data_IF_011678995077
#
_entry.id   IF_011678995077
#
_cell.length_a   1.000
_cell.length_b   1.000
_cell.length_c   1.000
_cell.angle_alpha   90.00
_cell.angle_beta   90.00
_cell.angle_gamma   90.00
#
_symmetry.space_group_name_H-M   'P 1'
#
loop_
_entity.id
_entity.type
_entity.pdbx_description
1 polymer ?
#
# COMPACT_ATOMS: atom_id res chain seq x y z
N UNK A 1 -0.24 2.34 28.97
CA UNK A 1 0.64 2.57 28.35
C UNK A 1 2.39 2.00 28.82
N UNK A 2 2.76 2.27 27.58
CA UNK A 2 4.28 1.90 27.34
C UNK A 2 4.92 2.29 28.36
N UNK A 3 6.30 2.16 28.81
CA UNK A 3 6.77 2.59 29.80
C UNK A 3 8.22 3.74 28.45
N UNK A 4 8.48 4.61 28.68
CA UNK A 4 9.87 5.23 27.74
C UNK A 4 10.63 3.98 27.17
N UNK A 5 11.50 3.82 26.22
CA UNK A 5 12.60 3.22 25.93
C UNK A 5 13.67 3.28 26.91
N UNK A 6 14.04 2.34 27.18
CA UNK A 6 15.19 1.72 28.14
C UNK A 6 16.86 2.31 27.18
N UNK A 7 17.76 2.86 27.80
CA UNK A 7 18.63 3.40 27.48
C UNK A 7 19.68 2.43 26.94
N UNK A 8 19.51 0.88 27.88
CA UNK A 8 20.39 -0.07 27.82
C UNK A 8 19.49 -1.23 26.85
N UNK A 9 18.46 -1.23 26.32
CA UNK A 9 17.49 -1.97 25.53
C UNK A 9 18.17 -1.37 24.02
N UNK A 10 18.21 0.02 23.75
CA UNK A 10 18.39 1.07 22.87
C UNK A 10 19.80 0.59 22.46
N UNK A 11 20.88 0.62 23.28
CA UNK A 11 22.58 0.56 23.36
C UNK A 11 22.37 -1.40 22.94
N UNK A 12 21.92 -2.14 23.58
CA UNK A 12 22.05 -3.54 23.06
C UNK A 12 21.57 -3.89 21.31
N UNK A 13 20.94 -3.15 20.95
CA UNK A 13 19.72 -3.88 19.47
C UNK A 13 21.12 -2.94 18.63
N UNK A 14 21.78 -1.61 19.32
CA UNK A 14 23.00 -0.79 17.85
C UNK A 14 23.67 -1.53 18.31
N UNK A 15 24.41 -2.35 19.31
CA UNK A 15 25.72 -3.13 19.08
C UNK A 15 25.76 -4.50 18.16
N UNK A 16 24.26 -4.83 18.16
CA UNK A 16 23.90 -6.28 16.93
C UNK A 16 23.78 -4.98 15.72
N UNK A 17 23.29 -3.97 15.64
CA UNK A 17 22.59 -3.44 14.07
C UNK A 17 24.55 -2.36 13.42
N UNK A 18 25.24 -2.25 14.57
CA UNK A 18 26.19 -1.21 13.75
C UNK A 18 27.69 -1.82 14.79
N UNK A 19 28.83 -2.76 13.64
CA UNK A 19 28.17 -3.20 12.13
C UNK A 19 26.93 -4.19 12.17
N UNK A 20 25.89 -4.26 11.20
CA UNK A 20 25.43 -5.19 10.65
C UNK A 20 25.77 -6.51 10.61
N UNK A 21 25.43 -7.83 11.56
CA UNK A 21 25.17 -8.49 12.03
C UNK A 21 24.26 -9.98 11.76
N UNK A 22 23.94 -10.04 11.02
CA UNK A 22 22.65 -10.67 11.12
C UNK A 22 23.14 -12.34 11.27
N UNK A 23 22.59 -13.69 11.86
CA UNK A 23 20.94 -12.76 12.05
C UNK A 23 20.83 -12.11 13.39
N UNK A 24 20.18 -11.62 13.85
CA UNK A 24 19.45 -10.81 15.12
C UNK A 24 18.59 -11.77 15.44
N UNK A 25 19.49 -11.12 17.27
CA UNK A 25 18.47 -12.40 18.06
C UNK A 25 17.44 -12.19 18.25
N UNK A 26 16.50 -13.27 18.25
CA UNK A 26 15.40 -12.92 17.66
C UNK A 26 13.92 -12.64 19.49
N UNK A 27 14.96 -12.38 20.39
CA UNK A 27 14.30 -11.78 21.19
C UNK A 27 14.39 -9.88 21.29
N UNK A 28 14.89 -9.78 20.75
CA UNK A 28 15.49 -8.41 20.53
C UNK A 28 14.41 -7.93 18.64
N UNK A 29 13.71 -8.62 18.07
CA UNK A 29 13.17 -8.61 16.68
C UNK A 29 12.02 -8.67 16.88
N UNK A 30 11.22 -7.44 16.82
CA UNK A 30 9.64 -7.86 16.65
C UNK A 30 9.11 -9.03 15.91
N UNK A 31 8.13 -9.37 16.62
CA UNK A 31 7.54 -10.49 16.15
C UNK A 31 6.68 -10.42 14.21
N UNK A 32 6.35 -9.11 14.21
CA UNK A 32 6.41 -8.37 12.45
C UNK A 32 7.25 -9.08 11.73
N UNK A 33 8.82 -8.25 12.00
CA UNK A 33 9.37 -8.70 11.20
C UNK A 33 10.44 -10.21 11.48
N UNK A 34 10.19 -10.93 12.73
CA UNK A 34 10.35 -12.15 12.58
C UNK A 34 9.49 -13.52 11.96
N UNK A 35 8.34 -13.05 11.57
CA UNK A 35 7.03 -13.88 10.92
C UNK A 35 7.78 -13.27 9.45
N UNK A 36 7.84 -12.08 8.95
CA UNK A 36 8.37 -11.95 7.46
C UNK A 36 9.65 -12.45 7.37
N UNK A 37 10.31 -12.35 8.27
CA UNK A 37 11.70 -13.67 8.02
C UNK A 37 11.53 -15.39 8.01
N UNK A 38 10.07 -15.51 8.56
CA UNK A 38 10.33 -16.69 8.82
C UNK A 38 9.57 -17.53 7.42
N UNK A 39 8.38 -16.45 7.01
CA UNK A 39 7.13 -16.58 6.09
C UNK A 39 7.93 -16.32 4.43
N UNK A 40 8.92 -15.10 4.25
CA UNK A 40 9.56 -15.25 3.27
C UNK A 40 11.15 -14.65 3.57
N UNK A 41 11.97 -15.39 3.70
CA UNK A 41 13.33 -15.42 4.01
C UNK A 41 13.73 -14.97 2.93
N UNK A 42 14.73 -13.91 3.16
CA UNK A 42 15.77 -13.16 2.18
C UNK A 42 16.70 -13.91 1.50
N UNK A 43 17.85 -13.77 0.30
CA UNK A 43 18.71 -14.23 0.49
C UNK A 43 19.85 -14.05 1.63
N UNK A 44 20.46 -14.90 2.20
CA UNK A 44 21.23 -15.43 3.35
C UNK A 44 22.14 -14.28 3.23
N UNK A 45 22.99 -13.70 2.20
CA UNK A 45 23.72 -13.05 1.66
C UNK A 45 22.93 -11.04 1.33
N UNK A 46 21.94 -10.87 1.49
CA UNK A 46 20.88 -9.88 1.77
C UNK A 46 20.50 -9.15 2.90
N UNK A 47 22.11 -8.77 3.47
CA UNK A 47 21.68 -8.00 4.84
C UNK A 47 20.93 -7.17 5.22
N UNK A 48 20.23 -6.53 4.68
CA UNK A 48 19.53 -5.18 3.95
C UNK A 48 18.18 -5.53 4.19
N UNK A 49 17.69 -6.66 3.52
CA UNK A 49 16.70 -7.15 3.35
C UNK A 49 16.16 -8.08 4.85
N UNK A 50 17.82 -8.80 5.61
CA UNK A 50 17.19 -9.49 6.72
C UNK A 50 17.18 -8.46 7.84
N UNK A 51 17.50 -7.01 7.50
CA UNK A 51 17.64 -6.17 8.92
C UNK A 51 15.99 -5.14 8.51
N UNK A 52 15.41 -4.52 7.37
CA UNK A 52 14.73 -3.85 6.97
C UNK A 52 13.71 -4.48 6.33
N UNK A 53 12.36 -4.50 6.90
CA UNK A 53 11.10 -5.07 5.33
C UNK A 53 10.83 -4.50 4.41
N UNK A 54 11.85 -3.10 4.30
CA UNK A 54 11.39 -2.16 3.15
C UNK A 54 13.19 -1.63 3.11
N UNK A 55 13.99 -2.86 2.28
CA UNK A 55 15.11 -1.98 2.52
C UNK A 55 15.65 -1.47 1.72
N UNK A 56 16.59 0.11 2.13
CA UNK A 56 17.06 1.38 1.05
C UNK A 56 18.24 0.79 0.81
N UNK A 57 18.44 0.42 -0.89
CA UNK A 57 19.34 0.18 -1.25
C UNK A 57 20.82 0.68 -0.93
N UNK A 58 21.70 -0.32 0.01
CA UNK A 58 23.18 0.54 0.48
C UNK A 58 22.69 0.80 2.17
N UNK A 59 22.16 0.17 2.67
CA UNK A 59 21.20 0.00 4.06
C UNK A 59 22.47 -0.26 4.91
N UNK A 60 22.80 -1.39 4.62
CA UNK A 60 24.26 -2.13 5.66
C UNK A 60 25.31 -1.50 5.24
N UNK A 61 25.91 -0.84 4.36
CA UNK A 61 27.36 0.05 4.06
C UNK A 61 27.21 1.07 4.85
N UNK A 62 25.90 2.00 4.82
CA UNK A 62 25.38 2.94 5.23
C UNK A 62 25.46 2.95 6.69
N UNK A 63 24.79 1.79 7.53
CA UNK A 63 25.38 1.13 8.58
C UNK A 63 26.38 0.55 9.31
N UNK A 64 27.11 0.26 7.92
CA UNK A 64 29.14 -0.09 8.74
C UNK A 64 29.30 1.51 8.90
N UNK A 65 29.54 2.18 7.83
CA UNK A 65 29.73 3.38 7.64
C UNK A 65 29.26 4.33 9.23
N UNK A 66 28.05 4.56 9.41
CA UNK A 66 27.65 5.19 11.11
C UNK A 66 28.43 4.45 12.12
N UNK A 67 28.80 3.25 12.24
CA UNK A 67 28.98 2.62 13.02
C UNK A 67 30.75 2.84 13.97
N UNK A 68 31.24 3.97 13.05
CA UNK A 68 32.41 4.42 13.63
C UNK A 68 32.81 5.38 13.98
N UNK A 69 31.41 6.02 14.06
CA UNK A 69 31.28 7.58 14.53
C UNK A 69 29.49 7.89 15.08
N UNK A 70 29.01 6.61 15.74
CA UNK A 70 27.47 6.92 15.77
C UNK A 70 27.20 7.45 16.89
N UNK A 71 26.41 8.12 16.37
CA UNK A 71 25.88 9.35 18.02
C UNK A 71 24.15 9.64 17.73
N UNK A 72 23.26 8.39 18.40
CA UNK A 72 22.08 8.29 18.79
C UNK A 72 21.25 9.57 19.25
N UNK A 73 20.14 9.87 18.41
CA UNK A 73 19.24 11.30 18.97
C UNK A 73 18.60 10.57 20.00
N UNK A 74 17.75 11.99 20.54
CA UNK A 74 16.62 11.24 21.82
C UNK A 74 15.50 10.48 20.83
N UNK A 75 14.97 9.64 21.58
CA UNK A 75 13.86 9.04 21.74
C UNK A 75 12.61 9.48 20.78
N UNK A 76 11.96 9.71 19.92
CA UNK A 76 10.50 10.35 19.82
C UNK A 76 9.61 8.89 19.42
N UNK A 77 8.19 9.17 19.95
CA UNK A 77 7.21 8.35 19.82
C UNK A 77 6.11 8.49 18.79
N UNK A 78 5.84 7.77 18.35
CA UNK A 78 4.19 7.08 17.90
C UNK A 78 3.35 6.36 17.99
N UNK A 79 2.46 6.20 17.09
CA UNK A 79 1.27 4.79 17.11
C UNK A 79 1.21 4.58 15.46
N UNK A 80 1.18 3.19 15.19
CA UNK A 80 1.20 2.86 14.03
C UNK A 80 -0.49 2.61 13.65
N UNK A 81 -1.16 3.26 14.54
CA UNK A 81 -2.77 2.98 14.63
C UNK A 81 -2.79 1.25 15.28
N UNK A 82 -2.21 0.36 15.72
CA UNK A 82 -2.00 -0.20 16.47
C UNK A 82 -0.90 -0.81 17.90
N UNK A 83 0.47 -0.35 17.21
CA UNK A 83 1.32 -0.66 18.06
C UNK A 83 1.63 0.70 18.90
N UNK A 84 2.08 1.24 19.89
CA UNK A 84 3.62 2.43 19.73
C UNK A 84 4.86 2.04 19.57
N UNK A 85 5.42 2.70 18.95
CA UNK A 85 6.27 2.86 18.04
C UNK A 85 7.23 3.81 18.78
N UNK A 86 8.39 3.63 18.29
CA UNK A 86 9.38 4.37 19.10
C UNK A 86 10.69 4.75 17.91
N UNK A 87 11.35 6.05 17.66
CA UNK A 87 12.32 6.09 16.80
C UNK A 87 13.52 7.20 17.18
N UNK A 88 14.79 6.52 16.68
CA UNK A 88 15.91 7.11 17.01
C UNK A 88 16.32 7.09 15.91
N UNK A 89 16.97 8.56 15.57
CA UNK A 89 17.80 8.95 14.74
C UNK A 89 19.20 8.51 14.95
N UNK A 90 20.10 8.02 14.34
CA UNK A 90 21.45 7.81 14.46
C UNK A 90 22.11 8.26 13.13
N UNK A 91 23.03 8.75 13.50
CA UNK A 91 23.69 10.18 12.79
C UNK A 91 25.07 9.55 12.66
N UNK A 92 25.75 9.79 11.16
CA UNK A 92 27.76 9.81 11.52
C UNK A 92 28.28 11.44 11.43
N UNK A 93 28.76 11.64 12.44
CA UNK A 93 29.63 13.07 12.31
C UNK A 93 30.14 13.37 11.11
N UNK A 94 30.90 12.17 10.48
CA UNK A 94 32.03 12.78 9.41
C UNK A 94 31.10 12.61 7.73
N UNK A 95 29.88 11.88 7.82
CA UNK A 95 29.25 12.10 6.52
C UNK A 95 27.70 12.88 6.56
N UNK A 96 27.78 13.18 7.39
CA UNK A 96 26.09 13.99 7.56
C UNK A 96 25.24 12.76 7.42
N UNK A 97 25.15 11.40 6.94
CA UNK A 97 24.40 10.55 7.44
C UNK A 97 23.37 10.66 8.32
N UNK A 98 22.10 10.02 7.88
CA UNK A 98 21.46 9.55 8.98
C UNK A 98 20.33 8.75 8.85
N UNK A 99 19.96 7.78 9.61
CA UNK A 99 19.17 6.24 9.63
C UNK A 99 17.97 6.50 10.54
N UNK A 100 17.00 6.25 10.60
CA UNK A 100 16.38 5.92 11.71
C UNK A 100 15.83 4.38 11.89
N UNK A 101 16.00 4.37 13.42
CA UNK A 101 16.07 2.85 13.77
C UNK A 101 14.59 3.33 14.63
N UNK A 102 13.68 2.35 14.32
CA UNK A 102 12.50 2.34 14.64
C UNK A 102 12.28 1.16 15.43
N UNK A 103 11.94 1.24 16.85
CA UNK A 103 11.38 0.30 17.67
C UNK A 103 9.89 0.32 17.78
N UNK A 104 9.16 -1.41 18.15
CA UNK A 104 8.01 -1.38 18.25
C UNK A 104 7.72 -2.14 20.31
N UNK A 105 6.28 -1.48 20.46
CA UNK A 105 6.33 -2.05 22.07
C UNK A 105 5.39 -3.18 22.13
N UNK A 106 5.93 -4.43 22.63
CA UNK A 106 4.60 -5.56 22.26
C UNK A 106 4.15 -5.54 23.87
N UNK A 107 3.10 -5.30 23.76
CA UNK A 107 2.18 -5.39 24.93
C UNK A 107 1.64 -6.53 24.86
N UNK A 108 1.07 -6.98 26.44
CA UNK A 108 0.25 -7.98 27.10
C UNK A 108 1.62 -9.16 27.59
N UNK A 109 1.00 -10.02 28.45
CA UNK A 109 1.42 -11.05 29.11
C UNK A 109 2.55 -11.91 28.20
N UNK A 110 2.51 -12.18 26.71
CA UNK A 110 3.48 -12.34 26.08
C UNK A 110 4.51 -11.21 25.63
N UNK A 111 4.23 -10.29 25.75
CA UNK A 111 4.60 -8.61 25.39
C UNK A 111 6.42 -8.92 25.89
N UNK A 112 7.34 -8.48 25.16
CA UNK A 112 8.48 -8.72 25.22
C UNK A 112 8.86 -7.02 25.78
N UNK A 113 7.87 -6.44 25.45
CA UNK A 113 8.82 -4.66 25.51
C UNK A 113 9.01 -4.05 24.64
N UNK A 114 10.02 -3.44 24.81
CA UNK A 114 10.70 -2.64 23.54
C UNK A 114 11.85 -3.55 22.54
N UNK A 115 11.24 -3.85 21.27
CA UNK A 115 11.75 -4.75 20.00
C UNK A 115 12.18 -4.07 18.55
N UNK A 116 13.16 -4.69 18.02
CA UNK A 116 13.96 -3.45 17.27
C UNK A 116 12.66 -4.18 16.30
N UNK A 117 12.20 -2.73 14.94
CA UNK A 117 11.24 -3.33 13.90
C UNK A 117 12.19 -2.96 12.46
N UNK A 118 12.70 -1.99 12.76
CA UNK A 118 13.46 -1.90 11.19
C UNK A 118 14.21 -0.59 11.29
N UNK A 119 14.96 -0.62 10.19
CA UNK A 119 15.97 0.71 9.77
C UNK A 119 15.61 0.74 8.50
N UNK A 120 15.07 2.60 8.48
CA UNK A 120 15.11 3.08 7.07
C UNK A 120 16.01 4.48 7.00
N UNK A 121 15.82 5.16 5.94
CA UNK A 121 16.01 6.69 5.47
C UNK A 121 14.71 7.41 6.26
N UNK A 122 15.73 8.89 7.13
CA UNK A 122 14.70 9.67 7.64
C UNK A 122 13.65 9.99 7.21
N UNK A 123 12.29 9.78 7.64
CA UNK A 123 10.80 10.21 7.38
C UNK A 123 11.06 11.55 7.66
N UNK A 124 10.39 12.54 6.86
CA UNK A 124 10.13 14.05 7.48
C UNK A 124 8.73 13.63 8.31
N UNK A 125 7.86 12.64 7.46
CA UNK A 125 6.70 12.87 7.76
C UNK A 125 6.38 11.85 9.29
N UNK A 126 5.62 12.57 9.93
CA UNK A 126 4.65 11.49 11.14
C UNK A 126 5.18 12.64 12.72
N UNK A 127 3.47 12.62 13.05
CA UNK A 127 3.39 13.33 14.29
C UNK A 127 4.15 12.31 15.20
N UNK A 128 5.34 12.96 15.65
CA UNK A 128 6.35 12.50 16.74
C UNK A 128 5.97 12.94 17.90
N UNK A 129 6.20 12.59 18.78
CA UNK A 129 6.10 13.10 20.30
C UNK A 129 7.14 12.87 20.82
N UNK A 130 8.14 13.75 22.08
CA UNK A 130 8.94 13.91 22.90
C UNK A 130 9.03 12.64 24.08
N UNK A 131 7.18 12.39 24.31
CA UNK A 131 6.81 11.97 25.51
C UNK A 131 6.14 10.86 24.98
N UNK A 132 6.16 9.73 26.23
CA UNK A 132 5.65 8.30 25.67
C UNK A 132 4.11 8.26 26.03
N UNK A 133 4.08 9.17 27.52
CA UNK A 133 2.84 9.67 27.43
C UNK A 133 2.12 10.04 27.22
N UNK A 134 2.17 11.19 26.32
CA UNK A 134 1.16 11.34 24.90
C UNK A 134 1.10 11.01 23.87
N UNK A 135 1.07 9.75 23.40
CA UNK A 135 1.16 9.17 22.75
C UNK A 135 -0.22 8.47 22.73
N UNK A 136 -1.41 8.94 22.21
CA UNK A 136 -2.67 8.68 22.44
C UNK A 136 -3.04 7.08 21.45
N UNK A 137 -2.83 6.37 21.64
CA UNK A 137 -3.74 5.05 20.61
C UNK A 137 -4.87 5.36 21.00
N UNK A 138 -5.99 5.67 19.78
CA UNK A 138 -7.07 5.95 19.90
C UNK A 138 -6.97 4.51 19.95
N UNK A 139 -7.76 3.65 20.87
CA UNK A 139 -8.70 2.44 21.07
C UNK A 139 -9.63 2.56 20.09
N UNK A 140 -9.12 1.74 18.85
CA UNK A 140 -9.92 1.81 17.67
C UNK A 140 -11.66 1.00 18.69
N UNK A 141 -12.74 1.76 18.60
CA UNK A 141 -13.43 1.35 19.39
C UNK A 141 -14.15 0.11 18.54
N UNK A 142 -13.81 -0.86 19.12
CA UNK A 142 -13.37 -2.20 18.50
C UNK A 142 -14.44 -2.48 18.27
N UNK A 143 -15.51 -2.33 17.24
CA UNK A 143 -16.43 -2.18 16.12
C UNK A 143 -17.59 -2.91 16.60
N UNK A 144 -18.00 -2.35 17.69
CA UNK A 144 -18.78 -3.21 18.04
C UNK A 144 -19.69 -3.38 17.49
N UNK A 145 -19.31 -4.41 16.44
CA UNK A 145 -20.06 -5.10 15.18
C UNK A 145 -21.75 -5.04 15.74
N UNK A 146 -22.55 -4.03 15.20
CA UNK A 146 -24.27 -4.75 15.88
C UNK A 146 -24.16 -6.02 15.90
N UNK A 147 -25.02 -6.36 17.08
CA UNK A 147 -25.37 -7.67 17.34
C UNK A 147 -25.99 -8.18 16.04
N UNK A 148 -26.46 -7.97 14.98
CA UNK A 148 -26.99 -8.17 13.79
C UNK A 148 -25.63 -8.46 12.65
N UNK A 149 -24.72 -7.97 12.81
CA UNK A 149 -23.53 -7.93 11.87
C UNK A 149 -23.69 -9.54 11.09
N UNK A 150 -23.33 -10.31 12.13
CA UNK A 150 -23.40 -11.78 11.84
C UNK A 150 -24.56 -12.87 12.07
N UNK A 151 -26.15 -11.84 12.36
CA UNK A 151 -27.45 -12.52 12.07
C UNK A 151 -27.41 -13.43 10.83
N UNK A 152 -27.24 -12.29 9.69
CA UNK A 152 -27.46 -13.02 8.17
C UNK A 152 -26.41 -13.97 7.76
N UNK A 153 -25.63 -14.27 8.66
CA UNK A 153 -24.33 -15.36 8.52
C UNK A 153 -25.13 -16.55 9.41
N UNK A 154 -25.70 -17.56 8.51
CA UNK A 154 -26.06 -18.47 9.35
C UNK A 154 -24.61 -19.78 10.10
N UNK A 155 -24.11 -19.47 10.62
CA UNK A 155 -22.92 -20.38 11.25
C UNK A 155 -23.12 -21.78 10.28
N UNK A 156 -21.99 -21.99 9.55
CA UNK A 156 -21.72 -23.32 8.96
C UNK A 156 -22.54 -24.19 9.57
N UNK A 157 -24.01 -24.96 8.79
CA UNK A 157 -24.28 -26.29 9.10
C UNK A 157 -23.88 -26.73 9.94
N UNK A 158 -24.28 -27.04 11.34
CA UNK A 158 -23.43 -28.47 11.92
C UNK A 158 -22.86 -29.14 11.14
N UNK A 159 -21.82 -29.66 11.06
CA UNK A 159 -21.03 -30.63 10.49
C UNK A 159 -21.99 -31.61 9.45
N UNK A 160 -22.73 -32.00 8.98
CA UNK A 160 -23.64 -33.29 8.52
C UNK A 160 -22.58 -34.25 8.95
N UNK A 161 -22.48 -34.85 9.81
CA UNK A 161 -21.98 -36.36 9.93
C UNK A 161 -22.75 -36.95 8.71
N UNK A 162 -21.33 -36.72 7.72
CA UNK A 162 -21.75 -37.73 6.10
C UNK A 162 -21.57 -39.36 6.77
N UNK A 163 -22.88 -39.71 7.60
CA UNK A 163 -22.82 -41.20 7.92
C UNK A 163 -23.23 -41.94 6.95
N UNK A 164 -22.08 -42.56 6.11
CA UNK A 164 -21.28 -43.12 5.18
C UNK A 164 -20.31 -43.32 4.21
N UNK A 165 -19.84 -41.94 3.96
CA UNK A 165 -18.37 -42.50 3.35
C UNK A 165 -17.24 -42.09 4.13
N UNK A 166 -17.04 -43.28 5.21
CA UNK A 166 -15.58 -43.98 4.86
C UNK A 166 -15.64 -44.28 3.15
N UNK A 167 -15.55 -43.46 2.49
CA UNK A 167 -15.29 -44.08 1.14
C UNK A 167 -13.91 -43.97 0.18
N UNK A 168 -13.15 -45.20 0.53
CA UNK A 168 -11.72 -45.10 -0.36
C UNK A 168 -12.23 -44.19 -1.64
N UNK A 169 -12.78 -43.38 -2.08
CA UNK A 169 -13.30 -43.17 -3.37
C UNK A 169 -12.73 -41.10 -2.73
N UNK A 170 -12.76 -40.89 -1.76
CA UNK A 170 -12.29 -39.53 -1.22
C UNK A 170 -11.27 -39.91 -1.11
N UNK A 171 -10.37 -40.22 -0.44
CA UNK A 171 -8.78 -40.58 -0.78
C UNK A 171 -8.27 -40.96 -2.11
N UNK A 172 -9.00 -41.79 -3.06
CA UNK A 172 -8.58 -41.33 -4.44
C UNK A 172 -8.94 -40.49 -5.11
N UNK A 173 -9.63 -39.65 -4.69
CA UNK A 173 -10.09 -37.93 -5.04
C UNK A 173 -8.95 -37.25 -5.03
N UNK A 174 -8.37 -37.45 -3.63
CA UNK A 174 -7.29 -36.49 -2.84
C UNK A 174 -6.02 -37.09 -3.66
N UNK A 175 -5.92 -38.40 -3.36
CA UNK A 175 -4.44 -38.90 -4.27
C UNK A 175 -4.49 -38.84 -5.69
N UNK A 176 -5.71 -38.32 -6.45
CA UNK A 176 -5.04 -37.77 -7.74
C UNK A 176 -4.34 -36.36 -7.77
N UNK A 177 -4.56 -35.68 -6.94
CA UNK A 177 -3.91 -34.16 -6.81
C UNK A 177 -2.38 -34.28 -6.48
N UNK A 178 -1.97 -35.37 -5.11
CA UNK A 178 -0.56 -35.51 -4.46
C UNK A 178 -0.08 -36.41 -5.69
N UNK A 179 -0.55 -37.28 -6.90
CA UNK A 179 0.25 -37.58 -7.89
C UNK A 179 1.00 -36.77 -8.91
N UNK A 180 0.42 -35.37 -9.07
CA UNK A 180 0.56 -34.27 -9.91
C UNK A 180 1.75 -33.47 -9.02
N UNK A 181 2.34 -33.81 -8.07
CA UNK A 181 3.73 -32.92 -7.58
C UNK A 181 4.65 -33.78 -7.06
N UNK A 182 5.07 -34.53 -8.35
CA UNK A 182 6.41 -35.00 -8.10
C UNK A 182 7.17 -34.55 -9.21
N UNK A 183 8.59 -33.78 -8.66
CA UNK A 183 9.57 -33.11 -9.31
C UNK A 183 10.37 -33.94 -10.00
N UNK A 184 9.71 -34.55 -11.50
CA UNK A 184 10.61 -35.23 -12.70
C UNK A 184 10.15 -34.28 -13.94
N UNK A 185 10.80 -32.86 -14.06
CA UNK A 185 11.23 -32.32 -15.07
C UNK A 185 12.45 -31.01 -14.61
N UNK A 186 13.77 -32.01 -14.48
CA UNK A 186 14.44 -31.22 -14.65
C UNK A 186 14.36 -29.99 -15.84
N UNK A 187 14.28 -28.33 -15.48
CA UNK A 187 13.98 -27.58 -16.52
C UNK A 187 15.35 -27.71 -17.30
N UNK A 188 15.13 -27.72 -18.41
CA UNK A 188 16.45 -27.51 -20.01
C UNK A 188 16.22 -26.63 -19.66
N UNK A 189 17.40 -25.48 -19.57
CA UNK A 189 17.51 -24.06 -19.73
C UNK A 189 18.22 -24.61 -21.48
N UNK A 190 17.70 -23.48 -22.55
CA UNK A 190 17.85 -23.64 -23.45
C UNK A 190 18.94 -22.67 -23.96
N UNK A 191 20.57 -22.98 -24.56
CA UNK A 191 21.64 -22.66 -24.37
C UNK A 191 21.96 -21.58 -25.74
N UNK A 192 21.73 -20.26 -25.29
CA UNK A 192 21.84 -19.32 -26.37
C UNK A 192 22.86 -19.23 -26.75
N UNK A 193 23.09 -19.65 -27.79
CA UNK A 193 23.94 -19.71 -28.97
C UNK A 193 24.39 -18.41 -29.73
N UNK A 194 25.62 -17.69 -29.65
CA UNK A 194 25.75 -16.69 -29.67
C UNK A 194 26.47 -17.20 -31.72
N UNK A 195 25.65 -16.73 -32.55
CA UNK A 195 26.55 -16.29 -34.03
C UNK A 195 25.77 -14.96 -34.90
N UNK A 196 26.85 -14.17 -35.02
CA UNK A 196 28.12 -14.02 -35.41
C UNK A 196 27.39 -13.62 -37.41
N UNK A 197 27.23 -12.31 -37.29
CA UNK A 197 27.90 -11.18 -38.99
C UNK A 197 27.02 -11.57 -40.05
N UNK A 198 26.53 -11.27 -41.41
CA UNK A 198 26.58 -11.54 -42.55
C UNK A 198 25.45 -10.35 -43.18
N UNK A 199 26.38 -9.40 -44.25
CA UNK A 199 25.65 -8.41 -44.84
C UNK A 199 24.60 -8.72 -45.85
N UNK A 200 23.57 -7.49 -46.47
CA UNK A 200 23.30 -7.29 -47.25
C UNK A 200 22.62 -7.57 -48.65
N UNK A 201 22.14 -7.35 -49.92
CA UNK A 201 20.92 -6.89 -49.95
C UNK A 201 19.71 -7.32 -51.08
N UNK A 202 18.63 -6.55 -50.72
CA UNK A 202 17.59 -6.69 -51.69
C UNK A 202 17.14 -7.64 -53.19
N UNK A 203 16.36 -7.46 -53.95
CA UNK A 203 14.69 -6.87 -53.96
C UNK A 203 13.90 -7.90 -54.42
N UNK A 204 12.37 -7.13 -54.53
CA UNK A 204 11.23 -7.39 -55.33
C UNK A 204 9.85 -7.58 -54.88
N UNK A 205 9.29 -6.72 -55.45
CA UNK A 205 7.49 -6.90 -55.94
C UNK A 205 6.80 -7.88 -55.39
N UNK A 206 5.29 -7.54 -55.29
CA UNK A 206 3.70 -7.85 -55.57
C UNK A 206 3.64 -9.17 -55.01
N UNK A 207 2.46 -8.95 -54.51
CA UNK A 207 1.26 -9.93 -54.63
C UNK A 207 0.04 -9.90 -53.45
N UNK A 208 -0.94 -9.44 -53.49
CA UNK A 208 -2.02 -9.48 -53.25
C UNK A 208 -3.11 -10.45 -52.93
N UNK A 209 -3.92 -10.14 -51.98
CA UNK A 209 -5.71 -11.03 -51.58
C UNK A 209 -5.28 -11.80 -50.44
N UNK A 210 -6.33 -11.46 -49.33
CA UNK A 210 -7.35 -12.70 -48.86
C UNK A 210 -8.07 -11.96 -47.72
N UNK A 211 -9.36 -11.91 -47.75
CA UNK A 211 -10.50 -12.36 -47.11
C UNK A 211 -10.74 -11.18 -45.72
N UNK A 212 -11.64 -10.35 -46.35
CA UNK A 212 -12.71 -9.92 -45.75
C UNK A 212 -13.82 -10.67 -45.43
N UNK A 213 -14.28 -11.71 -44.80
CA UNK A 213 -15.85 -12.08 -44.28
C UNK A 213 -15.85 -12.51 -42.96
N UNK A 214 -16.83 -12.60 -42.51
CA UNK A 214 -17.57 -13.48 -41.52
C UNK A 214 -17.58 -12.91 -40.43
N UNK A 215 -18.77 -11.86 -40.26
CA UNK A 215 -19.73 -12.19 -38.72
C UNK A 215 -20.98 -11.45 -38.90
N UNK A 216 -21.87 -12.23 -39.70
CA UNK A 216 -23.45 -12.21 -39.62
C UNK A 216 -23.96 -12.97 -38.05
N UNK A 217 -24.79 -12.18 -37.84
CA UNK A 217 -25.86 -12.56 -36.60
C UNK A 217 -26.03 -13.45 -36.40
N UNK A 218 -25.88 -13.19 -34.68
CA UNK A 218 -26.73 -13.45 -33.53
C UNK A 218 -26.98 -12.43 -32.90
N UNK A 219 -28.90 -11.66 -32.90
CA UNK A 219 -29.96 -12.24 -32.10
C UNK A 219 -29.87 -11.34 -30.85
N UNK A 220 -30.67 -10.20 -31.39
CA UNK A 220 -31.34 -9.57 -30.27
C UNK A 220 -32.56 -10.31 -29.21
N UNK A 221 -32.25 -10.30 -28.14
CA UNK A 221 -32.98 -11.16 -27.15
C UNK A 221 -32.73 -9.92 -25.49
N UNK A 222 -33.64 -8.86 -25.75
CA UNK A 222 -34.35 -7.99 -24.71
C UNK A 222 -34.59 -9.15 -23.41
N UNK A 223 -34.11 -9.06 -22.35
CA UNK A 223 -34.33 -8.95 -21.27
C UNK A 223 -34.02 -8.15 -20.35
N UNK A 224 -35.03 -7.69 -19.59
CA UNK A 224 -34.02 -6.45 -18.17
C UNK A 224 -33.36 -7.45 -17.23
N UNK A 225 -31.91 -7.22 -16.95
CA UNK A 225 -31.53 -8.66 -16.26
C UNK A 225 -32.23 -6.75 -14.51
N UNK A 226 -33.04 -7.76 -13.46
CA UNK A 226 -32.75 -7.49 -12.40
C UNK A 226 -31.89 -8.45 -11.59
N UNK A 227 -31.03 -8.92 -11.79
CA UNK A 227 -30.39 -9.95 -10.95
C UNK A 227 -29.73 -8.86 -9.70
N UNK A 228 -29.88 -9.30 -8.64
CA UNK A 228 -29.30 -8.06 -7.62
C UNK A 228 -28.19 -9.56 -7.77
N UNK A 229 -26.92 -9.11 -7.92
CA UNK A 229 -25.52 -9.74 -8.11
C UNK A 229 -25.16 -9.26 -6.60
N UNK A 230 -25.17 -10.57 -6.08
CA UNK A 230 -24.52 -11.24 -4.84
C UNK A 230 -22.91 -10.87 -4.52
N UNK A 231 -22.74 -9.27 -5.03
CA UNK A 231 -21.34 -8.79 -4.57
C UNK A 231 -20.46 -9.60 -3.18
N UNK A 232 -19.83 -10.12 -3.65
CA UNK A 232 -18.77 -10.91 -2.43
C UNK A 232 -18.30 -10.00 -1.60
N UNK A 233 -18.28 -10.25 -0.12
CA UNK A 233 -18.11 -9.15 1.07
C UNK A 233 -16.18 -8.98 0.60
N UNK A 234 -15.68 -9.77 0.16
CA UNK A 234 -14.18 -9.27 -0.32
C UNK A 234 -14.08 -8.91 -1.17
N UNK A 235 -14.75 -8.41 -2.46
CA UNK A 235 -15.34 -7.54 -3.38
C UNK A 235 -15.42 -6.03 -3.12
N UNK A 236 -15.93 -5.96 -1.88
CA UNK A 236 -16.95 -4.32 -1.57
C UNK A 236 -15.51 -4.42 -0.57
N UNK A 237 -15.23 -4.93 0.22
CA UNK A 237 -13.61 -4.47 0.84
C UNK A 237 -12.66 -4.39 -0.11
N UNK A 238 -12.62 -4.43 -1.38
CA UNK A 238 -11.08 -4.06 -1.76
C UNK A 238 -11.96 -2.50 -2.76
N UNK A 239 -13.47 -2.67 -3.05
CA UNK A 239 -14.22 -1.36 -3.52
C UNK A 239 -14.08 -0.59 -2.43
N UNK A 240 -14.06 -0.41 -1.39
CA UNK A 240 -13.57 0.44 0.02
C UNK A 240 -12.50 1.10 0.25
N UNK A 241 -11.18 0.20 0.35
CA UNK A 241 -9.76 0.51 -0.13
C UNK A 241 -9.66 1.06 -0.88
N UNK A 242 -9.97 0.90 -2.33
CA UNK A 242 -9.47 1.46 -3.13
C UNK A 242 -10.12 3.10 -3.84
N UNK A 243 -10.93 2.92 -3.31
CA UNK A 243 -12.12 4.45 -2.91
C UNK A 243 -11.01 5.30 -2.17
N UNK A 244 -11.01 4.72 -0.92
CA UNK A 244 -9.49 5.31 0.21
C UNK A 244 -8.88 5.61 -0.28
N UNK A 245 -8.18 4.79 -1.41
CA UNK A 245 -6.62 5.02 -1.90
C UNK A 245 -7.32 6.00 -2.71
N UNK A 246 -7.83 6.22 -3.91
CA UNK A 246 -8.27 7.31 -4.54
C UNK A 246 -8.98 8.87 -4.37
N UNK A 247 -9.63 8.70 -2.97
CA UNK A 247 -10.15 9.53 -2.29
C UNK A 247 -8.40 10.50 -2.09
N UNK A 248 -7.45 9.77 -1.36
CA UNK A 248 -6.53 9.95 -0.62
C UNK A 248 -5.08 10.69 -1.85
N UNK A 249 -5.24 10.17 -3.08
CA UNK A 249 -4.52 10.62 -4.24
C UNK A 249 -5.13 11.85 -4.45
N UNK A 250 -6.21 12.26 -4.76
CA UNK A 250 -7.18 13.20 -4.92
C UNK A 250 -6.59 14.26 -4.04
N UNK A 251 -6.81 14.42 -2.40
CA UNK A 251 -6.36 15.18 -1.60
C UNK A 251 -4.90 15.70 -1.71
N UNK A 252 -3.98 15.08 -1.63
CA UNK A 252 -2.43 15.31 -2.00
C UNK A 252 -2.74 15.95 -3.73
N UNK A 253 -3.28 15.39 -4.40
CA UNK A 253 -2.97 16.37 -5.60
C UNK A 253 -3.45 17.66 -5.76
N UNK A 254 -5.03 17.75 -4.74
CA UNK A 254 -5.81 19.08 -4.84
C UNK A 254 -4.54 19.95 -3.69
N UNK A 255 -4.22 19.12 -2.21
CA UNK A 255 -2.68 20.01 -1.81
C UNK A 255 -1.46 20.75 -2.80
N UNK A 256 -1.13 19.67 -3.49
CA UNK A 256 0.04 20.00 -4.52
C UNK A 256 -0.13 21.07 -5.32
N UNK A 257 -1.50 20.98 -5.50
CA UNK A 257 -2.20 22.43 -6.74
C UNK A 257 -2.62 23.61 -6.47
N UNK A 258 -2.77 23.78 -5.52
CA UNK A 258 -3.02 25.13 -4.19
C UNK A 258 -1.93 25.21 -3.65
N UNK A 259 -0.61 24.73 -3.58
CA UNK A 259 0.61 25.27 -2.90
C UNK A 259 1.37 26.54 -3.62
N UNK A 260 1.14 27.49 -2.51
CA UNK A 260 1.47 29.12 -3.07
C UNK A 260 0.21 29.73 -2.64
N UNK A 261 -0.72 29.42 -3.06
CA UNK A 261 -2.45 29.92 -2.63
C UNK A 261 -2.58 29.80 -1.44
N UNK A 262 -2.07 29.07 -0.37
CA UNK A 262 -2.80 29.18 0.31
C UNK A 262 -2.63 30.47 1.98
N UNK A 263 -2.28 30.88 1.79
CA UNK A 263 -1.81 32.47 2.22
C UNK A 263 -3.23 33.44 1.55
N UNK A 264 -3.68 33.39 0.50
CA UNK A 264 -4.35 34.42 0.58
C UNK A 264 -6.15 33.84 -0.40
N UNK A 265 -7.17 33.91 0.37
CA UNK A 265 -8.37 33.48 0.35
C UNK A 265 -8.89 33.72 -1.06
N UNK A 266 -8.91 34.75 -1.99
CA UNK A 266 -8.71 35.02 -2.78
C UNK A 266 -8.94 34.19 -4.44
N UNK A 267 -7.20 33.59 -3.62
CA UNK A 267 -6.27 32.99 -4.59
C UNK A 267 -7.11 31.50 -4.75
N UNK A 268 -7.12 30.91 -3.30
CA UNK A 268 -7.46 29.34 -3.02
C UNK A 268 -8.86 29.40 -3.41
N UNK A 269 -10.20 30.44 -3.25
CA UNK A 269 -11.24 30.43 -4.21
C UNK A 269 -11.18 30.10 -5.41
N UNK A 270 -10.23 31.15 -6.28
CA UNK A 270 -9.66 30.98 -7.52
C UNK A 270 -9.49 29.52 -8.26
N UNK A 271 -8.57 28.90 -7.10
CA UNK A 271 -7.65 27.37 -7.85
C UNK A 271 -8.97 26.82 -7.27
N UNK A 272 -9.95 26.89 -6.38
CA UNK A 272 -10.87 25.89 -6.03
C UNK A 272 -11.79 25.50 -7.65
N UNK A 273 -12.16 26.58 -8.39
CA UNK A 273 -13.23 26.79 -9.15
C UNK A 273 -11.91 26.31 -10.54
N UNK A 274 -11.14 26.71 -10.50
CA UNK A 274 -9.94 26.07 -11.87
C UNK A 274 -9.89 24.47 -11.48
N UNK A 275 -10.47 23.74 -10.00
CA UNK A 275 -10.16 22.68 -9.91
C UNK A 275 -11.31 22.08 -9.96
N UNK A 276 -12.44 22.98 -9.49
CA UNK A 276 -13.65 22.18 -10.30
C UNK A 276 -14.02 21.86 -11.92
N UNK A 277 -13.37 23.06 -12.65
CA UNK A 277 -13.53 23.31 -14.03
C UNK A 277 -12.50 21.96 -14.61
N UNK A 278 -11.26 21.24 -14.02
CA UNK A 278 -10.64 20.17 -14.80
C UNK A 278 -11.54 19.23 -14.53
N UNK A 279 -12.15 19.21 -13.21
CA UNK A 279 -12.46 17.75 -13.05
C UNK A 279 -14.07 17.72 -13.82
N UNK A 280 -14.80 18.65 -14.24
CA UNK A 280 -15.77 18.37 -14.98
C UNK A 280 -15.04 18.28 -16.47
N UNK A 281 -14.16 18.68 -17.00
CA UNK A 281 -13.86 18.53 -18.06
C UNK A 281 -13.05 17.43 -18.01
N UNK A 282 -12.65 16.45 -17.19
CA UNK A 282 -12.41 15.45 -17.03
C UNK A 282 -13.11 14.03 -17.24
N UNK A 283 -14.78 14.48 -16.38
CA UNK A 283 -15.77 13.57 -16.48
C UNK A 283 -16.32 13.63 -17.81
N UNK A 284 -16.36 14.99 -18.55
CA UNK A 284 -17.39 15.15 -19.72
C UNK A 284 -16.27 14.96 -21.17
N UNK A 285 -14.60 14.45 -20.80
CA UNK A 285 -13.87 14.15 -22.06
C UNK A 285 -13.70 15.02 -22.60
N UNK A 286 -13.53 16.62 -22.06
CA UNK A 286 -13.51 17.79 -22.86
C UNK A 286 -12.08 17.70 -22.89
N UNK A 287 -11.01 18.40 -24.09
CA UNK A 287 -9.65 18.60 -24.43
C UNK A 287 -9.88 19.55 -23.34
N UNK A 288 -8.11 19.27 -22.84
CA UNK A 288 -7.65 20.24 -22.22
C UNK A 288 -6.66 21.48 -22.56
N UNK A 289 -7.25 22.31 -22.30
CA UNK A 289 -6.27 23.56 -23.53
C UNK A 289 -5.24 24.58 -21.98
N UNK A 290 -3.90 23.69 -21.91
CA UNK A 290 -2.67 24.30 -21.29
C UNK A 290 -1.98 23.63 -20.67
N UNK A 291 -0.37 24.27 -20.66
CA UNK A 291 0.61 23.35 -20.05
C UNK A 291 0.92 22.69 -18.53
N UNK A 292 0.60 23.63 -17.63
CA UNK A 292 0.36 23.18 -16.37
C UNK A 292 -0.19 22.43 -15.99
N UNK A 293 -2.01 22.45 -16.34
CA UNK A 293 -3.01 21.71 -16.06
C UNK A 293 -2.66 20.41 -16.37
N UNK A 294 -1.94 20.15 -17.63
CA UNK A 294 -1.54 18.84 -18.35
C UNK A 294 -1.51 17.54 -17.25
N UNK A 295 -0.62 17.85 -16.05
CA UNK A 295 0.24 17.25 -15.36
C UNK A 295 -1.04 16.62 -14.33
N UNK A 296 -1.90 17.73 -13.88
CA UNK A 296 -3.03 17.80 -12.86
C UNK A 296 -4.11 16.97 -13.52
N UNK A 297 -4.71 17.20 -14.98
CA UNK A 297 -5.66 16.75 -15.88
C UNK A 297 -4.96 15.21 -15.84
N UNK A 298 -3.88 14.91 -15.68
CA UNK A 298 -3.44 13.82 -16.77
C UNK A 298 -3.63 12.56 -15.43
N UNK A 299 -3.41 13.44 -13.99
CA UNK A 299 -3.70 12.21 -12.81
C UNK A 299 -5.32 12.06 -12.40
N UNK A 300 -6.12 13.40 -13.15
CA UNK A 300 -7.87 13.46 -12.54
C UNK A 300 -8.43 12.24 -13.84
N UNK A 301 -7.51 11.90 -14.56
CA UNK A 301 -8.04 11.04 -15.96
C UNK A 301 -8.15 9.74 -15.21
N UNK A 302 -6.45 9.84 -14.64
CA UNK A 302 -6.03 8.07 -14.37
C UNK A 302 -6.84 7.97 -13.27
N UNK A 303 -7.50 8.67 -12.40
CA UNK A 303 -8.46 8.50 -11.08
C UNK A 303 -9.79 7.99 -11.14
N UNK A 304 -10.10 8.95 -12.63
CA UNK A 304 -11.22 8.70 -13.24
C UNK A 304 -11.09 7.30 -13.49
N UNK A 305 -10.20 6.90 -14.63
CA UNK A 305 -10.59 5.26 -15.13
C UNK A 305 -10.50 4.42 -13.62
N UNK A 306 -9.79 4.51 -13.02
CA UNK A 306 -9.49 3.67 -11.74
C UNK A 306 -10.76 3.43 -11.38
N UNK A 307 -11.22 4.43 -10.94
CA UNK A 307 -12.77 4.85 -10.62
C UNK A 307 -13.52 4.37 -11.16
N UNK A 308 -14.13 4.12 -12.36
CA UNK A 308 -15.09 3.98 -13.05
C UNK A 308 -14.70 1.94 -13.75
N UNK A 309 -13.57 1.60 -13.33
CA UNK A 309 -13.29 0.16 -13.43
C UNK A 309 -13.61 -0.52 -12.05
N UNK A 310 -14.12 0.13 -11.25
CA UNK A 310 -14.36 -0.52 -10.14
C UNK A 310 -16.01 -0.35 -9.79
N UNK A 311 -16.48 0.77 -10.32
CA UNK A 311 -17.94 0.84 -9.84
C UNK A 311 -18.60 0.12 -11.50
N UNK A 312 -18.11 -0.89 -12.65
CA UNK A 312 -18.12 -0.84 -13.92
C UNK A 312 -19.12 0.28 -14.87
N UNK A 313 -18.41 1.67 -14.23
CA UNK A 313 -18.72 2.81 -15.47
C UNK A 313 -19.95 3.48 -15.22
N UNK A 314 -20.17 4.04 -16.65
CA UNK A 314 -21.44 4.69 -16.95
C UNK A 314 -21.67 5.89 -15.86
N UNK A 315 -22.65 6.56 -15.94
CA UNK A 315 -23.45 7.54 -15.52
C UNK A 315 -23.09 7.44 -13.77
N UNK A 316 -23.32 6.36 -12.88
CA UNK A 316 -22.84 6.47 -11.60
C UNK A 316 -21.69 6.20 -11.45
N UNK A 317 -20.85 6.03 -12.03
CA UNK A 317 -19.19 5.90 -11.58
C UNK A 317 -18.98 7.74 -11.93
N UNK A 318 -19.49 8.08 -13.63
CA UNK A 318 -18.93 9.27 -13.59
C UNK A 318 -19.69 10.99 -11.53
N UNK A 319 -20.86 10.41 -11.35
CA UNK A 319 -21.38 10.91 -10.68
C UNK A 319 -20.49 10.85 -9.05
N UNK A 320 -20.11 9.39 -9.06
CA UNK A 320 -19.69 8.92 -7.45
C UNK A 320 -18.27 9.79 -7.69
N UNK A 321 -17.15 10.11 -8.96
CA UNK A 321 -16.26 10.33 -9.04
C UNK A 321 -16.43 11.59 -9.23
N UNK A 322 -17.15 13.10 -9.98
CA UNK A 322 -17.74 13.94 -9.60
C UNK A 322 -17.64 14.28 -7.68
N UNK A 323 -18.30 13.24 -7.05
CA UNK A 323 -18.54 13.63 -5.83
C UNK A 323 -17.18 13.68 -4.97
N UNK A 324 -16.25 12.53 -5.58
CA UNK A 324 -14.76 12.63 -4.85
C UNK A 324 -14.00 13.82 -5.09
N UNK A 325 -14.22 14.61 -6.08
CA UNK A 325 -13.34 15.51 -6.57
C UNK A 325 -14.15 17.00 -5.64
N UNK A 326 -15.09 16.65 -5.46
CA UNK A 326 -16.32 17.58 -5.05
C UNK A 326 -15.13 17.97 -3.29
N UNK A 327 -15.36 16.41 -2.68
CA UNK A 327 -15.07 16.02 -1.31
C UNK A 327 -13.53 16.68 -1.40
N UNK A 328 -12.30 16.40 -1.89
CA UNK A 328 -10.99 16.93 -1.66
C UNK A 328 -10.79 18.50 -1.43
N UNK A 329 -11.97 19.53 -2.13
CA UNK A 329 -11.76 21.16 -1.41
C UNK A 329 -12.59 20.76 0.07
N UNK A 330 -13.55 20.10 -0.20
CA UNK A 330 -14.60 20.25 1.62
C UNK A 330 -13.55 19.86 2.93
N UNK A 331 -12.67 18.74 2.76
CA UNK A 331 -11.90 18.31 3.62
C UNK A 331 -11.15 19.84 4.39
N UNK A 332 -10.64 19.73 5.30
CA UNK A 332 -9.96 20.77 5.60
C UNK A 332 -8.63 19.84 5.47
N UNK A 333 -7.65 20.85 5.01
CA UNK A 333 -6.05 20.86 5.11
C UNK A 333 -5.89 20.73 6.51
N UNK A 334 -5.74 19.47 7.06
CA UNK A 334 -5.23 19.30 8.30
C UNK A 334 -4.00 19.88 8.38
N UNK A 335 -4.30 20.90 8.66
CA UNK A 335 -2.22 21.47 9.01
C UNK A 335 -2.23 21.13 10.47
N UNK A 336 -1.08 20.03 10.46
CA UNK A 336 -0.30 19.79 11.10
C UNK A 336 -0.19 21.30 12.45
N UNK A 337 -0.98 21.28 13.65
CA UNK A 337 -0.76 21.74 14.83
C UNK A 337 -1.64 22.83 15.22
N UNK A 338 -2.42 23.36 14.45
CA UNK A 338 -3.19 24.54 15.10
C UNK A 338 -4.81 24.39 14.60
N UNK A 339 -5.45 24.29 15.75
CA UNK A 339 -6.54 24.52 15.82
C UNK A 339 -7.31 25.79 15.16
N UNK A 340 -7.33 26.06 13.73
CA UNK A 340 -7.80 27.31 12.74
C UNK A 340 -8.65 26.49 11.71
N UNK A 341 -9.49 25.84 12.23
CA UNK A 341 -11.12 25.53 11.15
C UNK A 341 -11.12 26.57 10.66
N UNK A 342 -10.62 27.17 9.24
CA UNK A 342 -12.32 28.07 8.42
C UNK A 342 -12.55 26.64 7.46
N UNK A 343 -13.97 26.20 7.86
CA UNK A 343 -14.60 25.48 7.02
C UNK A 343 -15.48 26.75 6.06
N UNK A 344 -14.91 27.18 4.88
CA UNK A 344 -15.50 27.93 3.73
C UNK A 344 -17.01 27.04 3.20
N UNK A 345 -17.56 28.03 4.15
CA UNK A 345 -19.34 26.97 3.45
C UNK A 345 -19.38 28.01 2.15
N UNK A 346 -20.10 27.14 1.50
CA UNK A 346 -20.50 27.58 0.24
C UNK A 346 -22.23 26.95 0.20
N UNK A 347 -22.93 28.12 -0.19
CA UNK A 347 -24.57 27.81 -0.42
C UNK A 347 -24.66 27.89 -1.28
#
# INVERSE_FOLDING_TARGET
>A
MPPPLPPEVLQTILTHLLPPTPPLPPDLVSRSLLERLTYLPPDPDDIDSQISPRPVPGLSERLAEIARDCHPSSVDYSHDGEVVIGRCIIQSTDVGEQLEVIFEYEQGDDGRGWVYRSTNDVSPTGDWMNDVDKVVIEERDVDIKPDEYWTGFTPPTPRLEIQGQDTAEADDYWAQYDQAVTPANQSVVPSRRQSGIGLTPGPSANGHNKALEILGALSLSSSPPTTIESVSPSERLLRDKLSAIISSILRRTWTDFIKGAEQNQGEMEQKALEWIQMGRDVVEEAAAEGALSDTVYAKLQVLKEMHGVLIGGGKAAEDGFWTLIQEAIRLPLRSNGEDRTQIVYWE
#
